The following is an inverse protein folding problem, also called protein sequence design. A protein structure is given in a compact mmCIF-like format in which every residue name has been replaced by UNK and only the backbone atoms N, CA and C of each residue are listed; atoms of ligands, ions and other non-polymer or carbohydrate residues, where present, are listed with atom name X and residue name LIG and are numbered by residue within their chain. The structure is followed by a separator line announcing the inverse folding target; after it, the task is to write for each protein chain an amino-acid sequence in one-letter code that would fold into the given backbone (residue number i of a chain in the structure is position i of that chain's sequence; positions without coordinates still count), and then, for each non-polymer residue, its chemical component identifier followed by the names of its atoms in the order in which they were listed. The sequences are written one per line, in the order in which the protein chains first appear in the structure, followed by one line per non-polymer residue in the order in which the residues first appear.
data_IF_250962782826
#
_entry.id   IF_250962782826
#
_cell.length_a   1.000
_cell.length_b   1.000
_cell.length_c   1.000
_cell.angle_alpha   90.00
_cell.angle_beta   90.00
_cell.angle_gamma   90.00
#
_symmetry.space_group_name_H-M   'P 1'
#
loop_
_entity.id
_entity.type
_entity.pdbx_description
1 polymer ?
#
# COMPACT_ATOMS: atom_id res chain seq x y z
N UNK A 1 0.64 2.23 -11.69
CA UNK A 1 -0.55 1.07 -11.64
C UNK A 1 -1.59 1.88 -11.21
N UNK A 2 -1.54 2.45 -9.97
CA UNK A 2 -2.32 3.22 -9.88
C UNK A 2 -3.03 4.30 -9.97
N UNK A 3 -4.22 5.16 -10.01
CA UNK A 3 -4.69 6.24 -10.59
C UNK A 3 -4.55 7.01 -9.33
N UNK A 4 -4.43 8.34 -9.50
CA UNK A 4 -4.84 9.43 -8.31
C UNK A 4 -5.80 9.32 -7.58
N UNK A 5 -5.26 9.62 -6.17
CA UNK A 5 -6.55 9.38 -5.04
C UNK A 5 -7.50 10.47 -4.74
N UNK A 6 -8.61 10.19 -4.26
CA UNK A 6 -9.80 10.96 -4.62
C UNK A 6 -8.93 12.16 -2.89
N UNK A 7 -9.57 13.02 -2.57
CA UNK A 7 -9.13 13.89 -1.79
C UNK A 7 -9.72 13.67 -0.41
N UNK A 8 -9.14 13.05 0.68
CA UNK A 8 -9.49 12.97 2.46
C UNK A 8 -10.55 13.02 2.72
N UNK A 9 -11.00 14.25 1.77
CA UNK A 9 -12.41 14.86 2.85
C UNK A 9 -13.69 14.98 1.92
N UNK A 10 -13.63 13.81 1.16
CA UNK A 10 -14.73 13.68 -0.06
C UNK A 10 -15.21 12.31 0.67
N UNK A 11 -16.40 13.04 1.63
CA UNK A 11 -17.63 12.18 2.30
C UNK A 11 -18.10 11.13 1.27
N UNK A 12 -18.16 11.36 -0.17
CA UNK A 12 -19.31 10.36 -0.91
C UNK A 12 -18.19 9.40 -1.27
N UNK A 13 -17.19 9.59 -1.32
CA UNK A 13 -16.05 8.67 -1.25
C UNK A 13 -15.68 7.78 -0.59
N UNK A 14 -15.65 8.36 1.13
CA UNK A 14 -15.11 7.63 2.37
C UNK A 14 -16.14 7.14 3.49
N UNK A 15 -17.47 7.34 2.82
CA UNK A 15 -18.98 6.62 3.12
C UNK A 15 -19.31 5.35 2.68
N UNK A 16 -18.46 4.79 1.66
CA UNK A 16 -19.01 3.93 1.06
C UNK A 16 -18.06 2.65 1.41
N UNK A 17 -18.28 1.79 2.70
CA UNK A 17 -17.94 0.66 2.96
C UNK A 17 -17.37 -0.27 2.79
N UNK A 18 -17.58 -0.63 1.26
CA UNK A 18 -17.24 -1.76 0.03
C UNK A 18 -15.63 -1.46 -0.59
N UNK A 19 -15.68 -0.24 -0.43
CA UNK A 19 -14.40 0.33 -0.99
C UNK A 19 -13.09 0.11 -0.54
N UNK A 20 -12.96 0.21 0.38
CA UNK A 20 -11.33 -0.03 0.71
C UNK A 20 -11.66 -0.90 2.58
N UNK A 21 -10.54 -1.63 3.20
CA UNK A 21 -10.55 -2.19 3.97
C UNK A 21 -9.65 -1.52 5.08
N UNK A 22 -10.27 -1.85 6.31
CA UNK A 22 -9.48 -1.01 7.32
C UNK A 22 -8.23 -1.25 8.20
N UNK A 23 -7.00 -0.29 8.26
CA UNK A 23 -6.38 -0.54 8.76
C UNK A 23 -5.69 0.32 10.15
N UNK A 24 -5.38 -0.77 11.26
CA UNK A 24 -4.98 -0.46 12.68
C UNK A 24 -3.73 0.71 12.82
N UNK A 25 -3.41 1.68 12.89
CA UNK A 25 -2.07 2.49 13.62
C UNK A 25 -1.81 2.08 14.75
N UNK A 26 -0.92 1.38 15.44
CA UNK A 26 -0.45 1.22 16.50
C UNK A 26 0.19 2.13 16.68
N UNK A 27 0.92 2.90 17.76
CA UNK A 27 2.30 3.44 18.72
C UNK A 27 2.56 3.82 17.26
N UNK A 28 3.95 2.97 17.15
CA UNK A 28 4.25 3.04 15.80
C UNK A 28 4.54 3.77 14.50
N UNK A 29 3.42 3.39 14.56
CA UNK A 29 2.56 3.71 13.16
C UNK A 29 2.22 5.54 13.47
N UNK A 30 1.55 5.95 14.31
CA UNK A 30 1.16 7.36 14.93
C UNK A 30 2.27 8.42 15.18
N UNK A 31 4.03 7.20 16.05
CA UNK A 31 4.81 8.26 16.13
C UNK A 31 5.52 8.51 14.68
N UNK A 32 5.90 7.36 13.49
CA UNK A 32 6.32 8.08 12.39
C UNK A 32 5.31 9.18 11.61
N UNK A 33 4.14 8.94 11.69
CA UNK A 33 3.51 10.12 11.45
C UNK A 33 3.08 10.72 11.61
N UNK A 34 3.69 11.24 13.07
CA UNK A 34 4.14 12.86 13.90
C UNK A 34 5.45 13.44 13.31
N UNK A 35 6.12 12.01 13.44
CA UNK A 35 7.94 12.69 12.97
C UNK A 35 7.69 13.17 11.58
N UNK A 36 6.85 13.23 10.55
CA UNK A 36 6.77 13.63 9.14
C UNK A 36 5.82 14.72 9.32
N UNK A 37 4.90 15.38 10.92
CA UNK A 37 4.33 16.69 10.69
C UNK A 37 2.85 16.14 9.83
N UNK A 38 2.26 14.85 9.40
CA UNK A 38 0.88 14.06 8.92
C UNK A 38 0.34 13.92 9.54
N UNK A 39 0.18 13.79 11.35
CA UNK A 39 -0.85 13.10 11.94
C UNK A 39 -2.08 13.64 12.33
N UNK A 40 -1.98 14.88 12.31
CA UNK A 40 -3.66 15.95 12.78
C UNK A 40 -4.18 15.23 11.62
N UNK A 41 -4.40 15.52 10.03
CA UNK A 41 -5.17 15.07 9.23
C UNK A 41 -5.54 14.10 9.37
N UNK A 42 -4.49 12.90 9.60
CA UNK A 42 -4.44 11.33 9.69
C UNK A 42 -5.64 11.24 10.48
N UNK A 43 -4.95 11.82 11.82
CA UNK A 43 -6.18 11.39 12.74
C UNK A 43 -7.76 11.90 13.09
N UNK A 44 -7.85 12.98 11.91
CA UNK A 44 -9.24 13.83 12.13
C UNK A 44 -9.86 12.60 10.94
N UNK A 45 -9.78 11.71 10.65
CA UNK A 45 -9.69 10.63 9.51
C UNK A 45 -9.96 9.07 10.16
N UNK A 46 -9.63 9.37 11.41
CA UNK A 46 -9.65 8.15 12.28
C UNK A 46 -10.80 7.86 13.12
N UNK A 47 -10.90 6.42 13.63
CA UNK A 47 -11.88 6.28 14.42
C UNK A 47 -10.70 5.50 15.25
N UNK A 48 -11.54 5.77 16.49
CA UNK A 48 -10.53 5.19 18.16
C UNK A 48 -11.26 3.50 18.21
N UNK A 49 -9.96 3.23 18.68
CA UNK A 49 -10.12 1.34 18.98
C UNK A 49 -9.51 1.68 20.55
N UNK A 50 -10.14 1.83 21.17
CA UNK A 50 -9.87 1.77 23.16
C UNK A 50 -9.38 0.03 23.17
N UNK A 51 -10.16 -1.12 22.92
CA UNK A 51 -10.30 -2.36 23.13
C UNK A 51 -10.50 -3.49 21.33
N UNK A 52 -10.66 -4.24 22.55
CA UNK A 52 -11.09 -5.77 21.45
C UNK A 52 -12.34 -6.19 21.95
N UNK A 53 -13.26 -7.28 21.62
CA UNK A 53 -14.21 -7.52 21.54
C UNK A 53 -13.73 -8.96 21.51
N UNK A 54 -14.12 -10.13 22.22
CA UNK A 54 -13.74 -11.64 22.40
C UNK A 54 -15.00 -12.06 22.59
N UNK A 55 -15.12 -13.08 21.20
CA UNK A 55 -16.45 -13.93 20.84
C UNK A 55 -15.93 -15.50 21.15
N UNK A 56 -16.05 -16.14 21.73
CA UNK A 56 -15.55 -17.94 22.04
C UNK A 56 -16.81 -18.47 22.20
N UNK A 57 -16.74 -19.40 21.70
CA UNK A 57 -17.82 -20.53 21.43
C UNK A 57 -18.48 -20.89 22.70
N UNK A 58 -17.48 -20.62 23.92
CA UNK A 58 -17.94 -21.30 25.39
C UNK A 58 -19.23 -20.28 26.08
N UNK A 59 -19.18 -19.13 25.09
CA UNK A 59 -19.86 -18.13 26.00
C UNK A 59 -20.75 -17.44 25.03
N UNK A 60 -21.68 -17.13 25.25
CA UNK A 60 -22.71 -16.31 24.50
C UNK A 60 -23.02 -14.74 24.58
N UNK A 61 -22.07 -14.56 26.03
CA UNK A 61 -21.52 -12.84 26.14
C UNK A 61 -20.45 -12.44 25.36
N UNK A 62 -20.29 -11.57 24.76
CA UNK A 62 -18.52 -11.30 24.28
C UNK A 62 -17.95 -10.45 25.30
N UNK A 63 -16.78 -10.55 25.51
CA UNK A 63 -15.33 -10.19 26.85
C UNK A 63 -15.30 -8.79 25.86
N UNK A 64 -15.37 -7.51 26.98
CA UNK A 64 -14.31 -6.94 26.56
C UNK A 64 -13.48 -6.57 27.26
N UNK A 65 -12.14 -6.16 26.57
CA UNK A 65 -10.64 -6.19 26.82
C UNK A 65 -10.61 -4.56 26.80
N UNK A 66 -10.25 -3.61 27.48
CA UNK A 66 -9.96 -2.76 27.12
C UNK A 66 -8.20 -2.34 27.33
N UNK A 67 -7.43 -1.79 26.02
CA UNK A 67 -5.97 -2.51 25.36
C UNK A 67 -5.22 -0.57 25.40
N UNK A 68 -6.51 0.14 25.77
CA UNK A 68 -5.66 1.83 25.47
C UNK A 68 -4.91 2.02 27.08
N UNK A 69 -5.19 1.51 27.61
CA UNK A 69 -4.21 1.87 29.17
C UNK A 69 -3.01 0.80 29.29
N UNK A 70 -3.17 -0.18 28.83
CA UNK A 70 -2.19 -1.43 29.40
C UNK A 70 -0.88 -0.57 28.20
N UNK A 71 -1.65 -0.18 27.00
CA UNK A 71 -0.57 0.00 26.03
C UNK A 71 -0.25 1.56 26.02
N UNK A 72 -0.48 2.32 26.51
CA UNK A 72 0.12 4.00 27.07
C UNK A 72 -0.99 4.32 25.46
N UNK A 73 -0.97 4.11 24.20
CA UNK A 73 -1.83 4.60 23.50
C UNK A 73 -3.27 3.82 23.00
N UNK A 74 -3.92 5.09 21.97
CA UNK A 74 -5.72 4.26 21.49
C UNK A 74 -5.08 3.89 20.09
N UNK A 75 -5.75 2.97 19.57
CA UNK A 75 -5.11 2.33 18.84
C UNK A 75 -6.32 3.23 17.78
N UNK A 76 -5.69 4.00 16.61
CA UNK A 76 -6.50 4.65 15.30
C UNK A 76 -7.07 3.43 14.29
N UNK A 77 -7.88 3.34 14.00
CA UNK A 77 -8.60 2.73 12.25
C UNK A 77 -8.82 3.71 11.24
N UNK A 78 -7.98 3.63 10.05
CA UNK A 78 -8.81 4.24 8.84
C UNK A 78 -8.94 3.63 7.87
N UNK A 79 -9.65 3.99 6.61
CA UNK A 79 -9.74 3.06 5.42
C UNK A 79 -8.48 3.32 5.14
N UNK A 80 -7.57 2.13 4.02
CA UNK A 80 -6.54 2.20 3.80
C UNK A 80 -6.03 3.19 2.60
N UNK A 81 -7.00 3.22 1.54
CA UNK A 81 -6.98 4.21 0.71
C UNK A 81 -7.11 5.98 1.72
N UNK A 82 -7.58 5.96 2.06
CA UNK A 82 -7.95 7.06 2.81
C UNK A 82 -6.52 7.83 3.47
N UNK A 83 -5.76 6.89 3.86
CA UNK A 83 -4.56 7.08 4.63
C UNK A 83 -3.69 7.63 3.55
N UNK A 84 -3.37 7.04 2.49
CA UNK A 84 -2.74 7.18 1.00
C UNK A 84 -3.25 8.30 0.61
N UNK A 85 -4.43 9.21 0.42
CA UNK A 85 -5.50 10.11 0.26
C UNK A 85 -4.27 11.14 1.15
N UNK A 86 -4.46 11.65 2.31
CA UNK A 86 -4.35 12.22 3.24
C UNK A 86 -2.45 12.64 3.24
N UNK A 87 -1.47 11.31 3.02
CA UNK A 87 -0.24 11.48 2.56
C UNK A 87 0.35 11.95 1.80
N UNK A 88 -0.48 12.24 0.27
CA UNK A 88 -1.13 12.62 -1.11
C UNK A 88 -0.56 13.90 -0.83
N UNK A 89 -1.90 14.14 -0.30
CA UNK A 89 -2.01 15.86 0.03
C UNK A 89 -0.99 16.33 0.83
N UNK A 90 -0.46 15.54 1.40
CA UNK A 90 0.50 16.50 2.32
C UNK A 90 2.20 16.52 1.56
N UNK A 91 2.19 15.43 1.00
CA UNK A 91 2.97 15.32 -0.40
C UNK A 91 2.95 16.83 -0.91
N UNK A 92 1.94 17.08 -1.49
CA UNK A 92 1.17 18.09 -2.88
C UNK A 92 1.40 19.34 -1.95
N UNK A 93 0.84 19.49 -0.74
CA UNK A 93 0.89 20.89 -0.06
C UNK A 93 2.29 21.01 0.26
N UNK A 94 3.00 20.35 0.55
CA UNK A 94 4.72 21.05 1.24
C UNK A 94 6.33 20.87 0.50
N UNK A 95 5.70 19.98 -0.94
CA UNK A 95 7.29 19.19 -1.50
C UNK A 95 6.50 19.79 -3.20
N UNK A 96 5.54 20.30 -3.70
CA UNK A 96 4.72 19.96 -5.19
C UNK A 96 6.05 20.73 -6.05
N UNK A 97 7.18 21.54 -5.38
CA UNK A 97 8.01 21.81 -6.15
C UNK A 97 9.45 20.41 -6.37
N UNK A 98 9.26 20.16 -5.13
CA UNK A 98 10.41 19.07 -5.06
C UNK A 98 10.02 17.74 -5.44
N UNK A 99 8.79 17.53 -5.19
CA UNK A 99 8.17 16.02 -5.58
C UNK A 99 7.20 15.82 -6.56
N UNK A 100 7.92 15.31 -7.60
CA UNK A 100 6.56 14.89 -9.05
C UNK A 100 6.09 13.47 -8.49
N UNK A 101 5.07 13.21 -8.40
CA UNK A 101 4.51 11.78 -7.98
C UNK A 101 3.85 11.91 -9.94
N UNK A 102 3.90 10.47 -10.53
CA UNK A 102 3.56 9.93 -11.80
C UNK A 102 2.83 8.83 -11.77
N UNK A 103 1.36 8.89 -11.50
CA UNK A 103 0.29 8.05 -11.66
C UNK A 103 0.14 7.22 -12.83
N UNK A 104 -0.57 6.23 -13.09
CA UNK A 104 -0.35 5.41 -13.83
C UNK A 104 0.92 4.72 -14.50
N UNK A 105 1.81 4.54 -14.28
CA UNK A 105 2.77 3.95 -14.76
C UNK A 105 3.49 3.18 -13.50
N UNK A 106 4.36 1.83 -14.21
CA UNK A 106 4.82 1.03 -13.46
C UNK A 106 6.50 0.73 -13.95
N UNK A 107 7.20 0.59 -12.84
CA UNK A 107 8.63 0.32 -13.59
C UNK A 107 8.58 -1.35 -13.88
N UNK A 108 8.95 -1.46 -15.31
CA UNK A 108 8.77 -2.80 -15.82
C UNK A 108 10.24 -3.69 -15.27
N UNK A 109 11.40 -2.45 -15.30
CA UNK A 109 12.70 -2.94 -15.48
C UNK A 109 13.65 -1.67 -15.15
N UNK A 110 14.39 -2.87 -14.01
CA UNK A 110 15.69 -2.08 -13.12
C UNK A 110 17.23 -2.32 -13.55
N UNK A 111 17.65 -2.16 -13.96
CA UNK A 111 19.37 -2.18 -14.39
C UNK A 111 20.42 -1.10 -13.36
N UNK A 112 21.65 -1.48 -13.76
CA UNK A 112 22.32 -1.02 -12.82
C UNK A 112 23.41 -0.62 -13.42
N UNK A 113 23.83 0.25 -13.79
CA UNK A 113 24.77 0.91 -14.82
C UNK A 113 26.43 1.12 -13.69
N UNK A 114 26.96 -0.38 -14.01
CA UNK A 114 28.49 0.03 -13.04
C UNK A 114 29.52 1.00 -13.77
N UNK A 115 29.76 1.34 -14.29
CA UNK A 115 30.26 2.84 -15.26
C UNK A 115 29.71 4.07 -14.14
N UNK A 116 28.70 4.21 -14.46
CA UNK A 116 28.56 5.63 -13.92
C UNK A 116 27.77 5.72 -12.59
N UNK A 117 27.64 4.90 -11.77
CA UNK A 117 26.93 4.66 -10.32
C UNK A 117 25.30 5.02 -10.90
N UNK A 118 24.78 4.93 -11.79
CA UNK A 118 23.17 5.15 -12.19
C UNK A 118 22.38 4.23 -12.30
N UNK A 119 21.20 4.35 -11.82
CA UNK A 119 20.83 3.39 -11.89
C UNK A 119 19.74 3.88 -13.13
N UNK A 120 18.93 2.72 -13.61
CA UNK A 120 17.76 3.23 -14.86
C UNK A 120 16.54 2.30 -14.27
N UNK A 121 15.55 3.08 -15.16
CA UNK A 121 14.57 2.62 -14.73
C UNK A 121 13.34 2.73 -16.37
N UNK A 122 13.29 1.38 -16.51
CA UNK A 122 12.26 1.07 -17.27
C UNK A 122 10.57 1.56 -16.86
N UNK A 123 10.06 2.59 -17.09
CA UNK A 123 8.69 2.86 -17.24
C UNK A 123 7.43 2.91 -17.92
N UNK A 124 6.54 2.22 -17.59
CA UNK A 124 5.62 1.87 -18.71
C UNK A 124 4.60 2.65 -18.44
N UNK A 125 3.67 3.20 -19.36
CA UNK A 125 2.09 3.33 -18.58
C UNK A 125 1.26 2.36 -18.08
N UNK A 126 0.49 2.86 -17.73
CA UNK A 126 -0.59 1.47 -17.32
C UNK A 126 -1.78 1.82 -17.43
N UNK A 127 -3.29 1.13 -18.10
CA UNK A 127 -4.67 1.44 -18.04
C UNK A 127 -5.18 0.29 -17.16
N UNK A 128 -6.58 0.61 -16.56
CA UNK A 128 -7.64 -0.72 -15.92
C UNK A 128 -8.07 -0.60 -16.60
N UNK A 129 -8.55 -1.73 -17.58
CA UNK A 129 -9.19 -2.73 -18.61
C UNK A 129 -10.63 -2.80 -17.66
N UNK A 130 -11.44 -2.50 -17.92
CA UNK A 130 -12.38 -3.57 -17.26
C UNK A 130 -13.19 -4.70 -17.82
N UNK A 131 -13.40 -5.81 -17.46
CA UNK A 131 -13.61 -6.79 -17.84
C UNK A 131 -15.00 -6.93 -18.58
N UNK A 132 -15.06 -7.26 -19.93
CA UNK A 132 -15.92 -6.91 -21.18
C UNK A 132 -16.87 -7.83 -20.25
N UNK A 133 -18.22 -7.35 -20.22
CA UNK A 133 -19.89 -7.90 -20.12
C UNK A 133 -20.15 -9.17 -20.82
N UNK A 134 -19.28 -9.99 -21.26
CA UNK A 134 -19.79 -10.79 -22.06
C UNK A 134 -19.25 -12.23 -21.82
N UNK A 135 -18.43 -12.90 -20.58
CA UNK A 135 -17.98 -13.91 -20.54
C UNK A 135 -18.99 -14.42 -19.58
N UNK A 136 -19.84 -14.86 -19.25
CA UNK A 136 -20.26 -16.08 -17.97
C UNK A 136 -19.49 -17.01 -17.92
N UNK A 137 -18.69 -16.68 -16.99
CA UNK A 137 -17.84 -17.89 -16.35
C UNK A 137 -18.54 -18.02 -14.40
N UNK A 138 -19.31 -18.98 -14.59
CA UNK A 138 -20.07 -19.50 -13.31
C UNK A 138 -18.64 -19.78 -12.41
N UNK A 139 -18.80 -18.73 -11.23
CA UNK A 139 -17.41 -18.70 -10.72
C UNK A 139 -18.33 -18.31 -9.51
N UNK A 140 -18.64 -18.50 -8.12
CA UNK A 140 -18.90 -18.09 -7.07
C UNK A 140 -18.15 -17.34 -6.37
N UNK A 141 -18.48 -16.25 -6.35
CA UNK A 141 -18.16 -14.96 -5.19
C UNK A 141 -16.38 -14.24 -5.92
N UNK A 142 -16.48 -13.86 -6.41
CA UNK A 142 -15.42 -12.67 -6.79
C UNK A 142 -15.75 -11.18 -7.73
N UNK A 143 -15.67 -10.62 -6.93
CA UNK A 143 -15.39 -9.07 -7.02
C UNK A 143 -14.37 -8.80 -8.87
N UNK A 144 -14.77 -8.02 -9.46
CA UNK A 144 -13.89 -8.11 -10.90
C UNK A 144 -12.70 -7.45 -10.48
N UNK A 145 -11.32 -8.35 -10.28
CA UNK A 145 -10.14 -8.15 -10.35
C UNK A 145 -10.28 -6.96 -11.03
N UNK A 146 -9.54 -5.77 -11.46
CA UNK A 146 -9.46 -4.67 -12.08
C UNK A 146 -7.89 -5.05 -12.63
N UNK A 147 -8.24 -5.70 -13.71
CA UNK A 147 -6.92 -6.24 -14.46
C UNK A 147 -6.20 -4.74 -14.88
N UNK A 148 -4.75 -4.72 -15.03
CA UNK A 148 -3.95 -3.17 -15.14
C UNK A 148 -3.12 -3.67 -16.45
N UNK A 149 -3.30 -2.87 -17.58
CA UNK A 149 -2.39 -3.73 -18.72
C UNK A 149 -1.11 -2.27 -18.91
N UNK A 150 -0.28 -2.90 -19.20
CA UNK A 150 0.75 -2.23 -19.93
C UNK A 150 0.90 -1.67 -21.48
N UNK A 151 0.32 0.04 -21.35
CA UNK A 151 0.23 0.72 -22.50
C UNK A 151 1.45 1.40 -23.24
N UNK A 152 1.75 2.05 -24.21
CA UNK A 152 2.63 2.87 -25.27
C UNK A 152 3.87 2.21 -24.48
N UNK A 153 4.93 2.96 -25.32
CA UNK A 153 6.11 1.87 -24.90
C UNK A 153 6.85 2.12 -23.38
N UNK A 154 8.16 1.66 -22.95
CA UNK A 154 8.72 1.91 -22.00
C UNK A 154 9.67 3.14 -21.95
N UNK A 155 9.41 4.34 -21.32
CA UNK A 155 10.29 5.27 -20.47
C UNK A 155 11.73 5.19 -20.09
N UNK A 156 12.89 5.66 -20.49
CA UNK A 156 14.24 5.36 -19.74
C UNK A 156 14.31 6.60 -18.54
N UNK A 157 14.19 5.98 -17.76
CA UNK A 157 14.30 7.26 -16.51
C UNK A 157 15.70 7.05 -15.96
N UNK A 158 16.68 8.00 -15.41
CA UNK A 158 17.95 7.55 -15.08
C UNK A 158 18.05 7.80 -13.68
N UNK A 159 18.18 7.72 -12.66
CA UNK A 159 18.59 8.15 -11.44
C UNK A 159 20.04 8.03 -10.45
N UNK A 160 20.22 8.84 -9.64
CA UNK A 160 21.45 8.68 -8.77
C UNK A 160 20.94 7.58 -7.47
N UNK A 161 19.59 7.72 -7.01
CA UNK A 161 19.19 6.89 -5.69
C UNK A 161 17.82 6.24 -6.50
N UNK A 162 17.84 5.29 -6.10
CA UNK A 162 16.44 4.23 -6.21
C UNK A 162 16.07 4.19 -4.84
N UNK A 163 14.67 4.19 -4.25
CA UNK A 163 13.99 3.91 -2.84
C UNK A 163 12.52 2.82 -3.41
N UNK A 164 13.41 1.39 -2.80
CA UNK A 164 12.07 0.68 -3.86
C UNK A 164 11.38 0.42 -2.85
N UNK A 165 10.07 1.28 -2.64
CA UNK A 165 8.78 1.46 -1.71
C UNK A 165 7.57 0.77 -2.97
N UNK A 166 7.61 -0.59 -3.57
CA UNK A 166 6.45 -0.74 -4.44
C UNK A 166 5.77 -2.18 -3.86
N UNK A 167 6.09 -2.27 -2.63
CA UNK A 167 6.01 -3.71 -1.90
C UNK A 167 5.93 -5.00 -2.56
N UNK A 168 4.87 -5.78 -2.02
CA UNK A 168 5.08 -7.18 -2.41
C UNK A 168 5.69 -7.81 -3.47
N UNK A 169 5.52 -7.03 -4.55
CA UNK A 169 5.71 -7.61 -6.22
C UNK A 169 6.50 -6.10 -6.55
N UNK A 170 8.12 -6.16 -5.94
CA UNK A 170 8.98 -5.29 -5.85
C UNK A 170 9.75 -5.46 -7.25
N UNK A 171 9.69 -4.80 -8.07
CA UNK A 171 10.56 -5.20 -9.16
C UNK A 171 12.08 -3.98 -8.84
N UNK A 172 12.26 -3.79 -8.01
CA UNK A 172 13.40 -3.13 -7.41
C UNK A 172 14.24 -4.31 -6.66
N UNK A 173 13.28 -4.79 -5.96
CA UNK A 173 14.65 -5.79 -5.02
C UNK A 173 14.66 -7.33 -6.16
N UNK A 174 13.37 -7.48 -7.00
CA UNK A 174 13.56 -8.48 -7.77
C UNK A 174 14.89 -8.00 -9.26
N UNK A 175 14.96 -7.25 -9.30
CA UNK A 175 16.27 -6.66 -10.20
C UNK A 175 17.40 -6.77 -9.33
N UNK A 176 17.57 -6.42 -8.05
CA UNK A 176 18.28 -6.63 -6.75
C UNK A 176 18.63 -7.51 -6.64
N UNK A 177 17.89 -8.70 -6.24
CA UNK A 177 18.12 -9.99 -6.52
C UNK A 177 18.62 -11.24 -7.63
N UNK A 178 18.41 -10.52 -9.09
CA UNK A 178 18.82 -11.37 -10.31
C UNK A 178 20.49 -10.78 -10.65
N UNK A 179 20.90 -9.57 -9.67
CA UNK A 179 22.14 -8.94 -9.79
C UNK A 179 23.13 -9.16 -8.69
N UNK A 180 22.73 -9.86 -7.81
CA UNK A 180 23.57 -9.96 -6.47
C UNK A 180 24.70 -10.79 -7.06
N UNK A 181 25.96 -10.11 -6.44
CA UNK A 181 27.12 -10.92 -6.61
C UNK A 181 28.03 -10.07 -7.84
N UNK A 182 27.37 -9.02 -8.90
CA UNK A 182 27.60 -8.66 -9.84
C UNK A 182 27.88 -7.19 -9.52
N UNK A 183 28.45 -6.43 -10.53
CA UNK A 183 29.26 -5.54 -10.40
C UNK A 183 29.26 -4.09 -9.22
N UNK A 184 28.03 -3.33 -8.82
CA UNK A 184 28.25 -2.63 -7.75
C UNK A 184 27.43 -3.21 -6.86
N UNK A 185 26.32 -4.47 -6.78
CA UNK A 185 25.98 -4.98 -5.93
C UNK A 185 26.70 -6.29 -5.50
N UNK A 186 27.86 -6.44 -5.91
CA UNK A 186 28.28 -7.86 -5.28
C UNK A 186 28.85 -8.31 -3.90
N UNK A 187 29.15 -7.26 -2.92
CA UNK A 187 28.79 -6.94 -1.31
C UNK A 187 27.04 -7.29 -1.23
N UNK A 188 25.95 -7.11 -1.84
CA UNK A 188 24.37 -6.98 -1.54
C UNK A 188 23.79 -8.62 -1.11
N UNK A 189 23.05 -8.60 -0.07
CA UNK A 189 22.17 -9.88 0.43
C UNK A 189 21.01 -9.60 0.37
N UNK A 190 20.27 -10.28 -0.68
CA UNK A 190 19.07 -10.32 -0.78
C UNK A 190 17.80 -11.26 0.45
N UNK A 191 17.37 -11.48 1.03
CA UNK A 191 16.82 -12.41 1.52
C UNK A 191 15.09 -12.05 1.64
N UNK A 192 14.76 -13.46 0.99
CA UNK A 192 13.30 -13.95 0.91
C UNK A 192 12.87 -14.48 2.12
N UNK A 193 11.85 -14.09 3.00
CA UNK A 193 11.03 -14.92 3.78
C UNK A 193 9.95 -16.01 3.02
N UNK A 194 9.73 -16.83 3.73
CA UNK A 194 8.89 -18.05 2.97
C UNK A 194 7.52 -17.42 3.15
N UNK A 195 6.25 -17.18 2.04
CA UNK A 195 4.61 -17.43 2.74
C UNK A 195 4.28 -18.05 3.45
N UNK A 196 4.67 -18.28 4.85
CA UNK A 196 3.95 -18.76 5.58
C UNK A 196 2.45 -18.00 6.79
N UNK A 197 1.92 -17.45 5.72
CA UNK A 197 0.89 -16.62 5.90
C UNK A 197 -0.74 -17.77 6.00
N UNK A 198 -0.82 -18.07 7.00
CA UNK A 198 -2.05 -19.08 6.88
C UNK A 198 -3.23 -17.55 6.98
N UNK A 199 -4.03 -17.87 5.85
CA UNK A 199 -5.03 -17.29 5.58
C UNK A 199 -6.09 -18.09 6.22
N UNK A 200 -7.18 -17.00 6.86
CA UNK A 200 -7.93 -17.38 8.21
C UNK A 200 -8.99 -16.78 7.54
N UNK A 201 -10.37 -17.34 6.64
CA UNK A 201 -11.55 -16.40 6.44
C UNK A 201 -12.36 -16.65 7.53
N UNK A 202 -13.34 -16.07 8.37
CA UNK A 202 -14.73 -15.99 8.68
C UNK A 202 -15.61 -15.54 8.07
N UNK A 203 -16.00 -16.33 7.62
CA UNK A 203 -17.41 -16.21 7.06
C UNK A 203 -18.92 -15.61 8.36
N UNK A 204 -18.70 -14.55 8.07
CA UNK A 204 -20.14 -14.07 8.62
C UNK A 204 -21.40 -14.23 8.08
N UNK A 205 -22.49 -15.63 8.35
CA UNK A 205 -23.42 -15.70 7.91
C UNK A 205 -24.12 -14.18 7.89
N UNK A 206 -24.91 -13.92 6.93
CA UNK A 206 -25.82 -12.31 7.06
C UNK A 206 -27.25 -12.92 7.25
#
# INVERSE_FOLDING_TARGET
RLAAPSRSDDLKVWQDPERSYNIGLNGKGQAALRAIGCWDRIDSCCADVVGRMDWTPESDEPKEILLAEKRGYVTKVIQRDRLVSCLYEELQEKYEEQVKVIFNSECVKVEWESSVGRTVLSVQGTEIVKPNQGTRTLVTDQRPRRTVTLVGSAERLEAELVIGTDGVRSAVRDAMQADVGKGVLAGLRVRRYADNNVRVYKTMPL
#
